data_IF_823314767181
#
_entry.id   IF_823314767181
#
_cell.length_a   1.000
_cell.length_b   1.000
_cell.length_c   1.000
_cell.angle_alpha   90.00
_cell.angle_beta   90.00
_cell.angle_gamma   90.00
#
_symmetry.space_group_name_H-M   'P 1'
#
loop_
_entity.id
_entity.type
_entity.pdbx_description
1 polymer ?
#
# COMPACT_ATOMS: atom_id res chain seq x y z
N UNK A 1 -0.01 4.99 8.48
CA UNK A 1 -0.34 3.41 8.36
C UNK A 1 0.71 2.56 9.05
N UNK A 2 0.47 1.75 10.13
CA UNK A 2 1.35 0.71 10.95
C UNK A 2 0.88 -0.83 10.33
N UNK A 3 2.14 -1.39 10.32
CA UNK A 3 2.08 -2.92 10.29
C UNK A 3 2.87 -3.26 11.10
N UNK A 4 2.52 -3.97 12.13
CA UNK A 4 3.20 -4.01 13.68
C UNK A 4 3.08 -5.39 13.52
N UNK A 5 4.00 -6.29 14.37
CA UNK A 5 4.70 -7.53 14.17
C UNK A 5 3.79 -8.30 15.68
N UNK A 6 3.27 -7.47 16.00
CA UNK A 6 2.45 -7.67 17.50
C UNK A 6 2.99 -8.33 18.51
N UNK A 7 4.60 -8.07 18.64
CA UNK A 7 5.82 -8.76 19.44
C UNK A 7 5.45 -10.06 19.76
N UNK A 8 4.78 -10.81 18.49
CA UNK A 8 4.21 -12.75 18.56
C UNK A 8 5.92 -13.20 18.32
N UNK A 9 6.21 -14.09 19.28
CA UNK A 9 6.96 -14.99 19.59
C UNK A 9 6.82 -16.10 17.93
N UNK A 10 7.65 -15.32 16.72
CA UNK A 10 6.78 -15.87 15.68
C UNK A 10 8.35 -15.75 14.14
N UNK A 11 9.16 -16.98 13.90
CA UNK A 11 10.10 -16.07 13.14
C UNK A 11 9.53 -15.39 11.54
N UNK A 12 8.82 -14.69 11.43
CA UNK A 12 8.36 -13.87 10.89
C UNK A 12 7.67 -12.68 12.01
N UNK A 13 8.54 -12.13 12.94
CA UNK A 13 8.01 -10.67 13.05
C UNK A 13 9.00 -9.52 13.59
N UNK A 14 10.02 -9.69 12.61
CA UNK A 14 11.25 -9.10 12.87
C UNK A 14 11.05 -7.41 12.58
N UNK A 15 10.17 -7.06 11.74
CA UNK A 15 9.97 -5.56 11.15
C UNK A 15 8.38 -5.68 12.11
N UNK A 16 8.50 -3.99 12.42
CA UNK A 16 7.14 -2.86 12.34
C UNK A 16 7.82 -2.14 11.41
N UNK A 17 6.57 -1.21 10.48
CA UNK A 17 6.70 -0.38 9.08
C UNK A 17 5.53 0.47 9.45
N UNK A 18 6.07 1.47 9.98
CA UNK A 18 5.15 3.09 10.08
C UNK A 18 5.35 3.79 8.49
N UNK A 19 4.36 4.26 7.98
CA UNK A 19 4.43 5.62 6.98
C UNK A 19 3.23 5.97 7.56
N UNK A 20 3.44 7.96 6.50
CA UNK A 20 2.39 8.69 6.39
C UNK A 20 2.62 9.54 5.21
N UNK A 21 1.45 10.34 5.35
CA UNK A 21 1.53 11.44 4.86
C UNK A 21 2.21 11.11 2.62
N UNK A 22 0.92 10.32 2.27
CA UNK A 22 1.29 9.58 0.67
C UNK A 22 1.52 10.72 -0.13
N UNK A 23 2.26 10.45 -1.34
CA UNK A 23 2.30 11.10 -2.19
C UNK A 23 1.22 11.40 -3.01
N UNK A 24 0.22 9.99 -3.87
CA UNK A 24 -0.51 10.01 -4.56
C UNK A 24 -1.42 8.35 -3.36
N UNK A 25 -3.03 8.47 -3.40
CA UNK A 25 -3.65 7.50 -2.85
C UNK A 25 -4.58 6.85 -3.97
N UNK A 26 -4.84 6.06 -3.96
CA UNK A 26 -5.45 5.22 -4.41
C UNK A 26 -6.96 4.51 -3.96
N UNK A 27 -7.90 5.00 -4.29
CA UNK A 27 -9.16 4.43 -3.59
C UNK A 27 -10.01 3.72 -4.45
N UNK A 28 -10.23 2.51 -4.69
CA UNK A 28 -11.31 1.64 -5.25
C UNK A 28 -12.80 1.32 -4.44
N UNK A 29 -13.87 1.61 -4.89
CA UNK A 29 -15.60 1.56 -4.65
C UNK A 29 -15.83 0.81 -5.81
N UNK A 30 -16.23 -0.46 -5.70
CA UNK A 30 -17.12 -1.40 -6.76
C UNK A 30 -15.64 -1.23 -7.99
N UNK A 31 -16.33 -0.53 -9.51
CA UNK A 31 -16.14 -0.18 -10.80
C UNK A 31 -15.24 0.68 -10.48
N UNK A 32 -14.63 1.67 -9.72
CA UNK A 32 -14.38 2.75 -9.81
C UNK A 32 -12.78 2.91 -8.61
N UNK A 33 -11.74 3.10 -9.52
CA UNK A 33 -11.06 3.55 -8.68
C UNK A 33 -10.44 5.01 -8.89
N UNK A 34 -10.43 6.29 -7.38
CA UNK A 34 -10.02 7.41 -7.49
C UNK A 34 -8.56 7.27 -7.24
N UNK A 35 -7.82 8.37 -8.06
CA UNK A 35 -6.47 8.91 -7.89
C UNK A 35 -6.49 10.24 -7.39
N UNK A 36 -5.55 10.26 -6.29
CA UNK A 36 -5.33 11.70 -6.14
C UNK A 36 -4.16 11.82 -6.02
N UNK A 37 -3.23 12.70 -6.57
CA UNK A 37 -2.17 13.11 -6.73
C UNK A 37 -2.05 14.49 -6.86
N UNK A 38 -1.20 15.13 -6.07
CA UNK A 38 -0.54 16.37 -5.96
C UNK A 38 -2.22 17.14 -6.35
N UNK A 39 -2.84 17.24 -5.00
CA UNK A 39 -4.21 17.78 -5.15
C UNK A 39 -5.27 17.76 -6.32
N UNK A 40 -4.72 17.09 -7.35
CA UNK A 40 -5.41 16.65 -8.59
C UNK A 40 -6.32 15.38 -8.00
N UNK A 41 -7.50 15.10 -8.52
CA UNK A 41 -8.77 13.86 -8.33
C UNK A 41 -8.56 13.59 -10.21
N UNK A 42 -8.47 11.69 -10.00
CA UNK A 42 -9.14 11.58 -11.38
C UNK A 42 -9.90 10.04 -11.28
N UNK A 43 -10.27 9.58 -12.09
CA UNK A 43 -11.71 8.62 -12.11
C UNK A 43 -11.21 7.59 -13.20
N UNK A 44 -11.00 6.78 -12.94
CA UNK A 44 -10.70 5.25 -13.91
C UNK A 44 -11.37 4.13 -13.48
N UNK A 45 -12.06 3.22 -14.65
CA UNK A 45 -12.26 1.96 -14.29
C UNK A 45 -11.93 0.97 -14.56
N UNK A 46 -10.39 1.23 -14.63
CA UNK A 46 -9.35 0.00 -15.26
C UNK A 46 -9.09 -0.79 -13.98
N UNK A 47 -8.24 -1.96 -14.12
CA UNK A 47 -8.22 -2.58 -13.04
C UNK A 47 -7.28 -2.14 -12.17
N UNK A 48 -7.63 -2.50 -10.52
CA UNK A 48 -7.25 -1.32 -9.65
C UNK A 48 -5.51 -1.70 -9.08
N UNK A 49 -5.34 -3.27 -9.44
CA UNK A 49 -4.13 -3.40 -8.88
C UNK A 49 -2.92 -2.80 -10.49
N UNK A 50 -3.44 -2.58 -11.85
CA UNK A 50 -2.53 -2.09 -12.96
C UNK A 50 -2.97 -0.73 -12.63
N UNK A 51 -3.31 0.01 -12.13
CA UNK A 51 -3.50 1.28 -11.68
C UNK A 51 -2.57 1.52 -10.62
N UNK A 52 -2.58 0.90 -9.91
CA UNK A 52 -1.41 1.02 -8.79
C UNK A 52 -0.12 0.59 -9.12
N UNK A 53 0.31 0.03 -10.11
CA UNK A 53 1.78 -0.34 -10.87
C UNK A 53 1.70 0.63 -11.67
N UNK A 54 1.14 1.15 -12.26
CA UNK A 54 1.26 1.98 -13.48
C UNK A 54 1.69 3.83 -12.17
N UNK A 55 1.08 3.89 -11.06
CA UNK A 55 1.27 4.73 -10.14
C UNK A 55 2.42 4.69 -9.54
N UNK A 56 3.13 3.37 -9.10
CA UNK A 56 4.19 3.12 -8.79
C UNK A 56 5.42 3.33 -9.87
N UNK A 57 4.94 3.00 -10.79
CA UNK A 57 6.11 3.24 -12.22
C UNK A 57 6.55 4.43 -12.29
N UNK A 58 5.68 5.47 -12.10
CA UNK A 58 5.51 6.89 -12.12
C UNK A 58 6.11 8.22 -11.43
N UNK A 59 6.68 7.05 -10.46
CA UNK A 59 7.46 7.64 -9.06
C UNK A 59 8.83 7.19 -9.01
N UNK A 60 9.20 6.78 -9.96
CA UNK A 60 10.47 5.69 -10.56
C UNK A 60 11.64 5.70 -8.94
N UNK A 61 10.87 4.66 -7.67
CA UNK A 61 11.53 4.84 -6.28
C UNK A 61 12.48 3.55 -6.72
N UNK A 62 13.63 4.33 -6.95
CA UNK A 62 15.14 3.18 -6.90
C UNK A 62 15.20 2.58 -6.51
N UNK A 63 15.09 1.50 -5.71
CA UNK A 63 15.54 1.04 -4.07
C UNK A 63 16.73 -0.49 -4.93
N UNK A 64 18.02 -0.65 -4.25
CA UNK A 64 18.65 -1.79 -3.92
C UNK A 64 18.13 -2.40 -3.26
N UNK A 65 17.88 -4.26 -3.30
CA UNK A 65 17.31 -4.63 -2.26
C UNK A 65 17.88 -4.67 -1.04
N UNK A 66 17.52 -4.73 0.33
CA UNK A 66 18.27 -4.86 1.21
C UNK A 66 17.67 -6.10 2.19
N UNK A 67 17.94 -6.55 3.03
CA UNK A 67 17.37 -7.89 3.80
C UNK A 67 17.25 -6.85 5.36
N UNK A 68 17.73 -5.96 5.66
CA UNK A 68 18.09 -5.15 6.84
C UNK A 68 16.53 -4.22 6.31
N UNK A 69 16.19 -3.84 5.43
CA UNK A 69 14.76 -2.57 4.92
C UNK A 69 14.13 -3.46 4.18
N UNK A 70 12.53 -4.21 4.63
CA UNK A 70 12.29 -5.10 3.75
C UNK A 70 10.74 -4.03 3.02
N UNK A 71 11.18 -2.62 3.29
CA UNK A 71 9.79 -2.11 2.27
C UNK A 71 10.92 -0.30 2.23
N UNK A 72 10.93 -0.03 0.79
CA UNK A 72 11.75 1.15 1.03
C UNK A 72 11.21 2.23 0.41
N UNK A 73 9.54 2.90 0.92
CA UNK A 73 9.09 3.12 -0.27
C UNK A 73 8.03 2.44 -0.97
N UNK A 74 7.15 2.87 -1.57
CA UNK A 74 5.79 2.31 -2.40
C UNK A 74 4.64 2.15 -2.06
N UNK A 75 4.74 1.11 -2.39
CA UNK A 75 2.63 0.95 -2.09
C UNK A 75 2.27 0.33 -0.72
N UNK A 76 1.67 1.16 -0.07
CA UNK A 76 1.02 0.67 1.57
C UNK A 76 -0.52 0.38 1.71
N UNK A 77 -1.46 -0.22 2.09
CA UNK A 77 -2.61 0.21 1.94
C UNK A 77 -3.91 -1.21 2.62
N UNK A 78 -4.54 -0.74 2.01
CA UNK A 78 -6.12 -1.82 2.20
C UNK A 78 -5.96 -2.56 0.87
N UNK A 79 -6.25 -3.77 0.85
CA UNK A 79 -7.04 -4.82 -0.15
C UNK A 79 -7.82 -5.77 0.78
N UNK A 80 -9.04 -5.18 0.53
CA UNK A 80 -10.38 -5.60 0.81
C UNK A 80 -10.81 -6.89 0.48
N UNK A 81 -11.53 -7.79 0.66
CA UNK A 81 -12.01 -8.94 0.61
C UNK A 81 -12.52 -9.12 -1.10
N UNK A 82 -13.63 -7.75 -0.68
CA UNK A 82 -14.53 -7.64 -2.18
C UNK A 82 -13.60 -7.22 -3.45
N UNK A 83 -12.65 -6.64 -3.25
CA UNK A 83 -11.61 -6.63 -4.38
C UNK A 83 -11.57 -7.35 -5.38
N UNK A 84 -11.48 -8.51 -4.79
CA UNK A 84 -11.67 -10.15 -5.53
C UNK A 84 -12.45 -10.18 -7.04
N UNK A 85 -13.89 -8.85 -6.79
CA UNK A 85 -14.55 -9.03 -7.55
C UNK A 85 -14.21 -8.10 -8.65
N UNK A 86 -13.43 -7.53 -8.87
CA UNK A 86 -12.57 -6.84 -9.85
C UNK A 86 -11.86 -7.70 -10.81
N UNK A 87 -11.38 -9.30 -10.47
CA UNK A 87 -10.68 -9.52 -11.09
C UNK A 87 -11.56 -11.33 -11.31
N UNK A 88 -12.69 -11.12 -10.76
CA UNK A 88 -13.14 -12.23 -10.85
C UNK A 88 -14.70 -12.30 -10.63
N UNK A 89 -15.26 -13.05 -11.57
CA UNK A 89 -16.75 -12.96 -12.10
C UNK A 89 -17.35 -13.63 -10.60
N UNK A 90 -17.78 -12.64 -9.57
CA UNK A 90 -18.74 -13.36 -8.23
C UNK A 90 -19.83 -12.81 -8.26
N UNK A 91 -20.96 -13.60 -7.91
CA UNK A 91 -22.38 -12.93 -7.49
C UNK A 91 -22.41 -12.27 -6.69
N UNK A 92 -23.37 -10.98 -6.24
CA UNK A 92 -23.15 -10.24 -5.25
C UNK A 92 -24.44 -10.52 -4.81
N UNK A 93 -24.63 -11.44 -3.56
CA UNK A 93 -25.58 -11.96 -2.70
C UNK A 93 -25.57 -11.41 -1.62
N UNK A 94 -24.64 -11.43 -1.00
CA UNK A 94 -23.97 -10.36 -0.09
C UNK A 94 -24.75 -9.26 0.19
N UNK A 95 -25.55 -8.45 1.30
CA UNK A 95 -25.48 -7.31 1.85
C UNK A 95 -24.10 -6.30 1.90
N UNK A 96 -24.58 -5.20 0.86
CA UNK A 96 -23.54 -4.66 1.31
C UNK A 96 -23.14 -3.53 2.47
N UNK A 97 -22.92 -3.73 3.83
CA UNK A 97 -23.32 -3.18 4.79
C UNK A 97 -22.14 -2.04 5.35
N UNK A 98 -20.79 -2.54 4.64
CA UNK A 98 -19.36 -1.98 4.86
C UNK A 98 -19.70 -0.68 4.02
N UNK A 99 -19.18 0.39 3.93
CA UNK A 99 -18.88 1.41 3.75
C UNK A 99 -17.05 1.46 3.40
N UNK A 100 -16.38 0.43 3.67
CA UNK A 100 -15.31 0.46 3.48
C UNK A 100 -14.91 0.29 2.13
N UNK A 101 -13.92 0.78 1.62
CA UNK A 101 -13.21 1.05 0.81
C UNK A 101 -12.53 -0.37 -0.04
N UNK A 102 -12.86 -1.11 -1.33
CA UNK A 102 -12.45 -1.85 -1.41
C UNK A 102 -11.25 -2.36 -1.74
N UNK A 103 -10.42 -0.92 -2.31
CA UNK A 103 -8.98 -0.66 -2.17
C UNK A 103 -8.66 0.40 -1.68
N UNK A 104 -7.49 0.58 -0.21
CA UNK A 104 -7.62 1.97 0.01
C UNK A 104 -5.65 1.93 0.46
N UNK A 105 -5.26 2.23 -1.17
CA UNK A 105 -3.49 2.55 -0.47
C UNK A 105 -2.84 3.82 -0.94
N UNK A 106 -1.95 4.09 -0.13
CA UNK A 106 -1.01 5.38 -0.84
C UNK A 106 0.51 4.76 -0.81
N UNK A 107 1.32 5.72 -1.71
CA UNK A 107 2.45 5.65 -2.37
C UNK A 107 3.09 6.29 -1.42
N UNK A 108 4.24 5.61 -0.94
CA UNK A 108 4.67 6.72 0.17
C UNK A 108 6.40 6.96 -0.17
N UNK A 109 6.96 7.61 0.04
CA UNK A 109 8.48 7.99 -0.51
C UNK A 109 9.51 7.69 0.50
N UNK A 110 8.94 7.02 1.82
CA UNK A 110 9.63 7.16 2.87
C UNK A 110 8.72 5.92 3.94
N UNK A 111 9.83 5.66 4.79
CA UNK A 111 9.58 4.63 5.77
C UNK A 111 10.01 4.62 7.07
N UNK A 112 9.63 4.66 8.31
CA UNK A 112 9.93 4.16 9.38
C UNK A 112 9.82 2.59 10.07
N UNK A 113 11.00 1.40 9.76
CA UNK A 113 11.48 0.67 10.07
C UNK A 113 11.89 0.05 11.17
N UNK A 114 11.62 -0.31 12.49
CA UNK A 114 11.62 -1.24 13.39
C UNK A 114 12.31 -2.35 13.46
N UNK A 115 13.19 -2.83 13.51
CA UNK A 115 14.19 -4.00 13.54
C UNK A 115 14.11 -4.33 14.74
N UNK A 116 13.54 -5.18 15.40
CA UNK A 116 13.57 -6.13 16.39
C UNK A 116 14.25 -6.82 16.66
N UNK A 117 15.07 -7.86 15.81
CA UNK A 117 16.56 -8.38 15.84
C UNK A 117 17.35 -7.47 16.15
N UNK A 118 18.14 -6.66 15.05
CA UNK A 118 19.17 -5.23 15.48
C UNK A 118 19.14 -4.41 16.43
N UNK A 119 17.31 -4.59 16.96
CA UNK A 119 17.51 -2.75 17.64
C UNK A 119 17.55 -1.82 17.43
N UNK A 120 17.08 -1.92 16.05
CA UNK A 120 17.27 -0.23 15.35
C UNK A 120 16.41 0.04 14.50
N UNK A 121 15.71 1.82 14.70
CA UNK A 121 15.05 2.53 14.29
C UNK A 121 15.79 2.78 13.12
N UNK A 122 15.17 2.30 11.40
CA UNK A 122 15.38 3.15 10.56
C UNK A 122 14.74 3.92 9.92
N UNK A 123 14.93 5.08 9.50
CA UNK A 123 14.39 5.92 8.39
C UNK A 123 14.70 6.04 6.87
N UNK A 124 14.20 5.57 5.92
CA UNK A 124 14.30 5.13 5.12
C UNK A 124 13.73 6.14 4.01
N UNK A 125 14.74 6.49 3.14
CA UNK A 125 14.10 7.99 2.25
C UNK A 125 14.99 7.51 0.83
N UNK A 126 14.02 6.58 -0.01
CA UNK A 126 14.56 6.27 -1.81
C UNK A 126 14.72 7.48 -2.39
N UNK A 127 15.83 7.97 -3.38
CA UNK A 127 16.21 8.98 -3.51
C UNK A 127 15.00 8.93 -4.87
N UNK A 128 15.06 10.23 -5.28
CA UNK A 128 14.36 10.21 -6.49
C UNK A 128 15.16 11.50 -7.19
N UNK A 129 15.78 10.52 -8.22
CA UNK A 129 16.88 10.77 -9.13
C UNK A 129 16.32 11.73 -10.79
#
# INVERSE_FOLDING_TARGET
MLLHSGFADHPHNRFDIMVASPLATLVTRGQQTVIERDGLSSRHGECPLDLLQQMLDSFDLTTTANDDIPFCGGALGLFSYDLGRRFENIPATAEQDLTTPDMAVGIYDWALIADHHLQRLTLVLPGRY
#
